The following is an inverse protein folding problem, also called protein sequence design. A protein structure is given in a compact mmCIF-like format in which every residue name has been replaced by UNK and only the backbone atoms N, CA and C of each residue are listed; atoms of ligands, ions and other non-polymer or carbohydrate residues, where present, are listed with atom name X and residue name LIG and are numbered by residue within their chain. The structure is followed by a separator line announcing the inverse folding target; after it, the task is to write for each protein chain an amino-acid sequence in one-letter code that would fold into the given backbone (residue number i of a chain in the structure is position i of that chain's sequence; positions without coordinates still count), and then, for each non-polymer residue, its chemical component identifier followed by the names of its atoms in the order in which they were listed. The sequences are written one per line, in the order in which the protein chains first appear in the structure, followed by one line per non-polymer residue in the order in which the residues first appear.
data_IF_962849355901
#
_entry.id   IF_962849355901
#
_cell.length_a   1.000
_cell.length_b   1.000
_cell.length_c   1.000
_cell.angle_alpha   90.00
_cell.angle_beta   90.00
_cell.angle_gamma   90.00
#
_symmetry.space_group_name_H-M   'P 1'
#
loop_
_entity.id
_entity.type
_entity.pdbx_description
1 polymer ?
#
# COMPACT_ATOMS: atom_id res chain seq x y z
N UNK A 1 -21.63 5.27 -2.36
CA UNK A 1 -20.85 4.34 -3.22
C UNK A 1 -20.78 4.59 -4.50
N UNK A 2 -21.79 4.35 -5.60
CA UNK A 2 -22.35 4.62 -6.72
C UNK A 2 -22.29 6.06 -7.27
N UNK A 3 -23.11 6.93 -6.28
CA UNK A 3 -23.08 8.55 -6.90
C UNK A 3 -21.49 9.35 -6.27
N UNK A 4 -20.78 8.27 -5.05
CA UNK A 4 -20.01 9.24 -4.36
C UNK A 4 -18.38 8.91 -4.98
N UNK A 5 -17.97 7.62 -4.61
CA UNK A 5 -16.79 6.83 -4.34
C UNK A 5 -16.47 6.61 -5.91
N UNK A 6 -17.37 6.55 -7.17
CA UNK A 6 -17.49 5.95 -7.94
C UNK A 6 -16.79 7.41 -8.87
N UNK A 7 -17.41 8.31 -8.76
CA UNK A 7 -17.27 9.65 -9.89
C UNK A 7 -15.54 10.18 -9.28
N UNK A 8 -15.63 9.46 -7.65
CA UNK A 8 -14.01 10.13 -6.81
C UNK A 8 -12.55 9.35 -8.12
N UNK A 9 -13.19 7.85 -8.09
CA UNK A 9 -12.49 7.21 -8.74
C UNK A 9 -12.32 7.10 -9.90
N UNK A 10 -13.08 7.64 -10.85
CA UNK A 10 -13.11 7.93 -12.48
C UNK A 10 -12.47 8.99 -13.07
N UNK A 11 -12.48 9.94 -11.59
CA UNK A 11 -12.32 11.95 -12.21
C UNK A 11 -11.15 12.26 -11.54
N UNK A 12 -10.39 11.54 -10.46
CA UNK A 12 -9.37 12.23 -9.55
C UNK A 12 -8.24 11.44 -10.07
N UNK A 13 -7.89 9.94 -10.21
CA UNK A 13 -7.34 8.99 -10.09
C UNK A 13 -6.27 9.28 -11.25
N UNK A 14 -5.11 8.51 -11.27
CA UNK A 14 -4.09 8.51 -12.49
C UNK A 14 -3.45 6.87 -13.07
N UNK A 15 -4.41 6.27 -12.97
CA UNK A 15 -4.01 5.12 -12.56
C UNK A 15 -3.03 4.32 -13.68
N UNK A 16 -1.74 4.12 -13.13
CA UNK A 16 -0.69 3.51 -13.76
C UNK A 16 -1.14 2.18 -14.78
N UNK A 17 -1.16 2.06 -15.78
CA UNK A 17 -1.70 1.14 -17.44
C UNK A 17 -1.19 -0.20 -16.58
N UNK A 18 0.09 -0.48 -15.76
CA UNK A 18 0.22 -2.22 -15.37
C UNK A 18 -0.70 -2.18 -15.10
N UNK A 19 -1.08 -1.78 -13.46
CA UNK A 19 -2.12 -1.82 -12.12
C UNK A 19 -3.41 -2.42 -12.79
N UNK A 20 -3.91 -1.42 -14.10
CA UNK A 20 -4.96 -1.96 -14.29
C UNK A 20 -4.94 -3.24 -15.56
N UNK A 21 -4.15 -3.33 -15.91
CA UNK A 21 -4.05 -4.95 -16.56
C UNK A 21 -3.90 -5.71 -15.61
N UNK A 22 -3.34 -5.56 -14.62
CA UNK A 22 -3.61 -6.77 -13.90
C UNK A 22 -4.82 -6.73 -12.44
N UNK A 23 -5.82 -5.59 -12.67
CA UNK A 23 -6.93 -5.51 -12.05
C UNK A 23 -8.08 -6.13 -12.87
N UNK A 24 -7.58 -5.95 -14.48
CA UNK A 24 -8.33 -6.82 -15.22
C UNK A 24 -8.59 -8.50 -15.36
N UNK A 25 -6.95 -8.92 -15.07
CA UNK A 25 -6.73 -9.91 -15.23
C UNK A 25 -7.19 -10.82 -14.01
N UNK A 26 -7.23 -10.34 -12.62
CA UNK A 26 -7.98 -11.03 -11.64
C UNK A 26 -9.43 -11.27 -11.35
N UNK A 27 -10.07 -9.55 -12.38
CA UNK A 27 -11.38 -9.78 -12.70
C UNK A 27 -11.58 -10.84 -13.65
N UNK A 28 -11.01 -11.13 -14.50
CA UNK A 28 -11.03 -12.37 -15.44
C UNK A 28 -10.82 -13.53 -14.77
N UNK A 29 -9.64 -13.83 -13.80
CA UNK A 29 -9.63 -14.75 -13.16
C UNK A 29 -10.86 -15.47 -12.40
N UNK A 30 -11.38 -14.36 -12.08
CA UNK A 30 -12.75 -14.53 -10.82
C UNK A 30 -13.96 -15.16 -12.13
N UNK A 31 -13.85 -14.40 -13.00
CA UNK A 31 -15.43 -15.08 -14.28
C UNK A 31 -14.67 -16.37 -14.66
N UNK A 32 -13.62 -16.51 -14.77
CA UNK A 32 -13.08 -18.19 -15.15
C UNK A 32 -13.21 -19.20 -14.64
N UNK A 33 -13.22 -18.58 -13.02
CA UNK A 33 -13.41 -19.64 -11.91
C UNK A 33 -14.66 -20.21 -11.92
N UNK A 34 -15.76 -19.40 -12.54
CA UNK A 34 -17.16 -19.60 -12.15
C UNK A 34 -18.03 -19.39 -11.04
N UNK A 35 -16.91 -18.53 -10.12
CA UNK A 35 -18.01 -17.93 -9.20
C UNK A 35 -19.01 -16.71 -9.37
N UNK A 36 -19.70 -16.83 -8.45
CA UNK A 36 -21.22 -15.84 -8.58
C UNK A 36 -20.71 -14.46 -8.21
N UNK A 37 -20.59 -13.91 -9.57
CA UNK A 37 -19.59 -12.00 -9.23
C UNK A 37 -20.74 -11.45 -8.60
N UNK A 38 -22.38 -11.43 -8.81
CA UNK A 38 -23.08 -10.89 -7.79
C UNK A 38 -22.83 -10.09 -6.99
N UNK A 39 -23.00 -8.75 -6.56
CA UNK A 39 -22.72 -7.75 -5.47
C UNK A 39 -24.11 -7.56 -5.37
N UNK A 40 -24.92 -8.10 -4.04
CA UNK A 40 -26.14 -7.78 -3.93
C UNK A 40 -26.62 -6.53 -3.54
N UNK A 41 -25.82 -5.90 -2.79
CA UNK A 41 -25.81 -4.51 -2.19
C UNK A 41 -25.78 -3.26 -3.11
N UNK A 42 -24.99 -4.19 -4.45
CA UNK A 42 -25.16 -2.82 -5.38
C UNK A 42 -26.08 -3.58 -6.75
N UNK A 43 -26.45 -4.35 -6.60
CA UNK A 43 -27.63 -5.16 -7.67
C UNK A 43 -26.83 -5.49 -9.11
N UNK A 44 -25.63 -5.60 -8.96
CA UNK A 44 -25.05 -5.65 -9.88
C UNK A 44 -23.98 -6.54 -9.70
N UNK A 45 -23.23 -7.27 -11.36
CA UNK A 45 -21.54 -8.20 -11.00
C UNK A 45 -20.12 -7.07 -10.38
N UNK A 46 -19.69 -7.73 -10.12
CA UNK A 46 -18.35 -6.95 -9.34
C UNK A 46 -17.78 -6.71 -10.69
N UNK A 47 -16.88 -5.78 -10.59
CA UNK A 47 -16.57 -4.99 -11.45
C UNK A 47 -15.31 -4.62 -11.19
N UNK A 48 -14.13 -4.16 -12.32
CA UNK A 48 -12.89 -3.55 -12.61
C UNK A 48 -13.37 -2.08 -11.51
N UNK A 49 -14.09 -1.26 -11.43
CA UNK A 49 -14.22 -0.47 -10.20
C UNK A 49 -14.46 -0.59 -8.85
N UNK A 50 -15.05 -1.74 -8.51
CA UNK A 50 -14.92 -2.24 -7.32
C UNK A 50 -13.57 -2.85 -6.76
N UNK A 51 -12.64 -3.30 -7.73
CA UNK A 51 -11.89 -3.42 -7.45
C UNK A 51 -10.79 -2.25 -6.90
N UNK A 52 -10.84 -1.41 -8.04
CA UNK A 52 -9.95 0.23 -7.97
C UNK A 52 -10.54 0.87 -6.48
N UNK A 53 -11.82 0.46 -5.88
CA UNK A 53 -12.12 0.84 -4.85
C UNK A 53 -11.57 0.17 -3.86
N UNK A 54 -11.11 -0.95 -3.85
CA UNK A 54 -10.74 -1.86 -2.53
C UNK A 54 -9.29 -1.25 -2.76
N UNK A 55 -8.40 -1.22 -3.45
CA UNK A 55 -6.79 -0.45 -4.20
C UNK A 55 -6.84 0.26 -3.99
N UNK A 56 -8.26 1.40 -3.75
CA UNK A 56 -8.03 3.03 -3.07
C UNK A 56 -8.74 3.65 -1.69
N UNK A 57 -8.98 2.35 -1.04
CA UNK A 57 -9.12 2.66 0.35
C UNK A 57 -8.46 3.42 1.05
N UNK A 58 -7.22 3.91 1.26
CA UNK A 58 -6.59 4.83 1.55
C UNK A 58 -6.77 6.34 0.93
N UNK A 59 -6.93 6.46 -0.15
CA UNK A 59 -7.19 7.25 -0.64
C UNK A 59 -8.61 7.86 -0.67
N UNK A 60 -9.98 7.08 -0.59
CA UNK A 60 -11.05 7.50 0.16
C UNK A 60 -11.35 8.80 0.58
N UNK A 61 -10.03 8.73 1.98
CA UNK A 61 -10.09 9.77 3.28
C UNK A 61 -9.87 10.89 2.28
N UNK A 62 -9.56 11.41 1.46
CA UNK A 62 -8.98 12.70 0.66
C UNK A 62 -10.25 13.27 0.11
N UNK A 63 -11.32 12.50 -0.42
CA UNK A 63 -12.21 12.96 -0.54
C UNK A 63 -13.65 12.71 0.38
N UNK A 64 -13.58 11.97 1.23
CA UNK A 64 -14.17 11.58 2.64
C UNK A 64 -13.55 11.31 3.86
N UNK A 65 -13.20 12.41 4.41
CA UNK A 65 -12.44 12.14 5.56
C UNK A 65 -13.02 11.69 6.72
N UNK A 66 -12.27 10.73 7.79
CA UNK A 66 -13.21 10.45 8.63
C UNK A 66 -12.80 11.19 9.89
N UNK A 67 -13.15 11.52 11.55
CA UNK A 67 -12.67 12.21 12.30
C UNK A 67 -11.52 11.30 13.02
N UNK A 68 -11.56 9.74 12.85
CA UNK A 68 -10.98 9.36 13.91
C UNK A 68 -10.21 8.20 12.85
N UNK A 69 -8.71 8.29 12.14
CA UNK A 69 -8.28 7.41 11.33
C UNK A 69 -7.70 6.25 12.35
N UNK A 70 -7.57 5.29 11.16
CA UNK A 70 -6.96 3.68 11.91
C UNK A 70 -5.59 4.16 12.69
N UNK A 71 -5.46 3.45 14.20
CA UNK A 71 -4.67 3.74 14.83
C UNK A 71 -3.68 2.25 13.70
N UNK A 72 -1.95 2.86 13.89
CA UNK A 72 -1.18 1.72 13.23
C UNK A 72 -0.25 2.00 14.00
N UNK A 73 0.96 1.14 14.74
CA UNK A 73 2.08 1.42 15.09
C UNK A 73 3.02 0.64 14.47
N UNK A 74 4.07 1.66 14.03
CA UNK A 74 5.69 0.56 13.29
C UNK A 74 6.64 1.10 13.84
N UNK A 75 7.80 0.08 14.38
CA UNK A 75 9.34 0.74 14.47
C UNK A 75 10.11 -0.20 13.79
N UNK A 76 11.26 0.52 14.25
CA UNK A 76 12.71 -0.22 13.82
C UNK A 76 13.61 -0.14 14.55
N UNK A 77 14.19 -1.17 15.35
CA UNK A 77 15.75 -1.48 15.77
C UNK A 77 16.99 -1.85 15.60
N UNK A 78 18.10 -1.20 15.58
CA UNK A 78 19.43 -1.80 15.18
C UNK A 78 20.30 -1.84 15.98
N UNK A 79 21.59 -2.38 15.16
CA UNK A 79 22.92 -1.28 15.97
C UNK A 79 23.08 -2.42 17.42
N UNK A 80 23.89 -1.26 18.37
CA UNK A 80 23.76 -1.89 19.97
C UNK A 80 22.32 -2.16 20.24
N UNK A 81 21.29 -1.64 20.04
CA UNK A 81 19.81 -1.81 20.61
C UNK A 81 19.60 -3.37 20.32
N UNK A 82 20.12 -4.00 19.59
CA UNK A 82 19.70 -5.07 19.04
C UNK A 82 20.84 -6.05 19.41
N UNK A 83 22.13 -5.83 19.63
CA UNK A 83 23.46 -6.56 19.53
C UNK A 83 23.17 -7.93 20.31
N UNK A 84 22.23 -7.37 21.71
CA UNK A 84 22.14 -8.38 22.27
C UNK A 84 20.83 -10.02 22.57
N UNK A 85 20.68 -9.80 20.98
CA UNK A 85 19.26 -10.22 21.02
C UNK A 85 19.87 -11.35 19.57
N UNK A 86 19.10 -12.56 19.40
CA UNK A 86 19.07 -13.51 18.57
C UNK A 86 19.69 -12.89 16.90
N UNK A 87 19.43 -11.65 17.13
CA UNK A 87 19.99 -10.75 15.56
C UNK A 87 20.99 -10.32 15.48
N UNK A 88 21.54 -10.12 16.29
CA UNK A 88 23.27 -9.87 16.78
C UNK A 88 23.69 -8.40 16.76
N UNK A 89 22.76 -7.23 16.33
CA UNK A 89 23.09 -5.94 15.83
C UNK A 89 21.94 -6.10 14.61
N UNK A 90 21.67 -6.74 13.81
CA UNK A 90 20.79 -6.36 12.90
C UNK A 90 19.69 -6.18 13.12
N UNK A 91 18.66 -5.42 11.94
CA UNK A 91 17.33 -4.97 12.01
C UNK A 91 16.12 -5.55 12.44
N UNK A 92 15.69 -4.99 12.94
CA UNK A 92 14.18 -5.82 13.67
C UNK A 92 13.51 -4.34 13.47
N UNK A 93 12.50 -4.85 12.78
CA UNK A 93 11.12 -3.66 12.22
C UNK A 93 9.69 -4.82 12.37
N UNK A 94 9.02 -4.31 12.46
CA UNK A 94 7.31 -4.50 12.56
C UNK A 94 6.47 -3.55 12.34
N UNK A 95 5.42 -3.96 12.39
CA UNK A 95 3.81 -3.06 12.16
C UNK A 95 2.98 -3.70 12.87
N UNK A 96 2.09 -3.20 13.49
CA UNK A 96 0.50 -3.95 13.99
C UNK A 96 -0.27 -2.77 12.95
N UNK A 97 -1.32 -3.36 12.40
CA UNK A 97 -2.39 -3.21 11.55
C UNK A 97 -3.68 -2.90 12.17
N UNK A 98 -3.88 -2.04 12.58
CA UNK A 98 -5.10 -2.27 13.61
C UNK A 98 -6.06 -1.34 12.59
N UNK A 99 -6.96 -2.27 12.76
CA UNK A 99 -8.84 -1.79 11.45
C UNK A 99 -9.72 -2.05 12.24
N UNK A 100 -10.86 -3.14 11.80
CA UNK A 100 -12.41 -2.78 12.32
C UNK A 100 -11.99 -4.14 13.55
N UNK A 101 -12.78 -4.06 14.31
CA UNK A 101 -12.98 -4.88 15.35
C UNK A 101 -14.19 -6.08 15.05
N UNK A 102 -15.00 -5.90 14.72
CA UNK A 102 -15.92 -7.12 13.68
C UNK A 102 -15.75 -7.65 12.71
N UNK A 103 -15.21 -8.79 13.35
CA UNK A 103 -15.33 -10.81 12.90
C UNK A 103 -15.67 -10.63 11.63
N UNK A 104 -16.86 -10.26 11.26
CA UNK A 104 -17.62 -10.25 10.14
C UNK A 104 -17.07 -9.62 8.92
N UNK A 105 -16.43 -8.29 9.23
CA UNK A 105 -15.62 -8.06 7.69
C UNK A 105 -14.85 -8.55 7.97
N UNK A 106 -14.67 -8.50 6.17
CA UNK A 106 -13.66 -9.19 4.89
C UNK A 106 -12.08 -8.69 5.72
N UNK A 107 -11.97 -7.34 6.42
CA UNK A 107 -10.73 -6.77 6.70
C UNK A 107 -10.02 -7.47 8.20
N UNK A 108 -11.11 -8.60 8.68
CA UNK A 108 -10.51 -9.13 9.84
C UNK A 108 -10.71 -10.54 10.13
N UNK A 109 -11.46 -10.79 9.38
CA UNK A 109 -11.32 -12.35 8.94
C UNK A 109 -10.67 -13.28 7.75
N UNK A 110 -10.48 -12.12 6.97
CA UNK A 110 -9.04 -12.63 5.70
C UNK A 110 -7.88 -12.37 5.58
N UNK A 111 -7.13 -12.53 5.93
CA UNK A 111 -5.70 -12.11 5.45
C UNK A 111 -5.35 -12.89 4.81
N UNK A 112 -4.30 -12.80 4.29
CA UNK A 112 -3.89 -12.84 2.87
C UNK A 112 -2.01 -12.85 3.32
N UNK A 113 -1.12 -13.60 2.97
CA UNK A 113 0.15 -13.32 2.63
C UNK A 113 0.58 -14.19 0.94
N UNK A 114 0.74 -13.05 0.55
CA UNK A 114 1.08 -13.27 -1.06
C UNK A 114 2.30 -12.86 -1.02
N UNK A 115 3.16 -14.05 -1.53
CA UNK A 115 4.12 -14.85 -2.19
C UNK A 115 4.40 -14.15 -4.01
N UNK A 116 4.92 -13.22 -4.31
CA UNK A 116 4.79 -12.90 -5.98
C UNK A 116 6.16 -12.80 -5.90
N UNK A 117 5.97 -13.71 -7.17
CA UNK A 117 7.49 -13.82 -8.11
C UNK A 117 6.98 -13.22 -9.54
N UNK A 118 7.49 -11.55 -9.61
CA UNK A 118 7.06 -10.91 -10.83
C UNK A 118 7.19 -11.89 -12.21
N UNK A 119 6.78 -11.67 -12.95
CA UNK A 119 6.71 -12.36 -14.48
C UNK A 119 8.36 -11.53 -15.42
N UNK A 120 8.12 -10.02 -14.93
CA UNK A 120 9.29 -9.18 -15.76
C UNK A 120 10.33 -8.83 -15.39
N UNK A 121 11.42 -9.01 -16.05
CA UNK A 121 12.57 -8.92 -16.37
C UNK A 121 13.19 -7.73 -15.23
N UNK A 122 14.09 -8.04 -13.97
CA UNK A 122 14.74 -6.89 -13.54
C UNK A 122 13.65 -6.40 -12.07
N UNK A 123 12.35 -6.65 -11.82
CA UNK A 123 11.08 -6.81 -10.76
C UNK A 123 11.94 -8.18 -9.85
N UNK A 124 12.34 -7.77 -8.05
CA UNK A 124 12.33 -8.47 -7.45
C UNK A 124 11.05 -9.05 -6.58
N UNK A 125 11.18 -10.57 -6.34
CA UNK A 125 10.83 -11.15 -5.73
C UNK A 125 9.81 -10.65 -3.88
N UNK A 126 8.93 -10.57 -3.88
CA UNK A 126 8.41 -9.98 -2.82
C UNK A 126 6.97 -10.63 -2.13
N UNK A 127 6.77 -10.31 -0.41
CA UNK A 127 5.78 -10.52 0.26
C UNK A 127 4.82 -9.78 0.70
N UNK A 128 3.67 -9.89 0.53
CA UNK A 128 2.63 -8.75 1.00
C UNK A 128 1.92 -9.77 2.29
N UNK A 129 1.35 -8.98 3.40
CA UNK A 129 0.35 -9.09 3.85
C UNK A 129 -0.79 -8.23 3.80
N UNK A 130 -1.86 -8.67 3.26
CA UNK A 130 -2.86 -7.74 2.84
C UNK A 130 -4.58 -8.89 2.58
N UNK A 131 -5.43 -7.89 2.62
CA UNK A 131 -6.51 -8.39 2.14
C UNK A 131 -7.18 -8.88 0.76
N UNK A 132 -7.93 -9.90 0.46
CA UNK A 132 -8.12 -10.37 -0.68
C UNK A 132 -8.65 -9.00 -1.50
N UNK A 133 -8.33 -9.20 -3.23
CA UNK A 133 -8.49 -8.12 -4.24
C UNK A 133 -7.21 -6.76 -4.20
N UNK A 134 -6.41 -7.02 -3.21
CA UNK A 134 -5.81 -6.11 -3.27
C UNK A 134 -4.24 -6.55 -4.64
N UNK A 135 -4.05 -5.54 -5.13
CA UNK A 135 -3.06 -5.60 -6.24
C UNK A 135 -1.73 -4.45 -6.15
N UNK A 136 -1.78 -4.15 -4.89
CA UNK A 136 -0.95 -3.22 -4.62
C UNK A 136 -0.34 -4.20 -3.01
N UNK A 137 0.44 -2.92 -2.04
CA UNK A 137 0.92 -3.32 -0.88
C UNK A 137 1.14 -2.25 0.35
N UNK A 138 0.51 -2.10 1.30
CA UNK A 138 0.96 -1.15 1.83
C UNK A 138 1.81 -1.99 3.44
N UNK A 139 1.75 -3.65 3.18
CA UNK A 139 2.79 -3.87 4.06
C UNK A 139 3.46 -5.08 3.68
N UNK A 140 4.60 -4.96 2.73
CA UNK A 140 5.89 -5.69 2.27
C UNK A 140 6.99 -5.51 2.64
N UNK A 141 7.80 -6.48 2.31
CA UNK A 141 9.17 -6.66 2.20
C UNK A 141 9.29 -7.81 0.64
N UNK A 142 10.73 -6.93 0.13
CA UNK A 142 11.42 -7.62 -1.03
C UNK A 142 12.37 -8.97 -0.58
N UNK A 143 12.36 -9.73 -1.83
CA UNK A 143 13.67 -10.64 -1.29
C UNK A 143 14.96 -10.39 -1.05
N UNK A 144 15.17 -8.71 -1.19
CA UNK A 144 16.70 -8.30 -0.75
C UNK A 144 16.45 -7.67 0.75
N UNK A 145 15.00 -7.51 1.66
CA UNK A 145 14.94 -7.04 2.84
C UNK A 145 14.48 -5.67 2.76
N UNK A 146 14.18 -5.36 1.87
CA UNK A 146 13.47 -3.80 1.74
C UNK A 146 12.39 -4.09 2.41
N UNK A 147 11.69 -3.02 3.37
CA UNK A 147 10.80 -3.43 4.19
C UNK A 147 9.93 -1.97 3.83
N UNK A 148 8.42 -2.44 3.32
CA UNK A 148 7.62 -1.25 3.36
C UNK A 148 6.40 -0.99 4.54
N UNK A 149 6.05 -0.10 5.18
CA UNK A 149 4.77 -0.29 5.81
C UNK A 149 4.18 1.33 6.03
N UNK A 150 3.03 0.82 5.69
CA UNK A 150 2.07 2.41 5.82
C UNK A 150 1.39 2.68 6.87
N UNK A 151 1.25 3.47 7.82
CA UNK A 151 0.42 4.17 8.47
C UNK A 151 -0.37 4.99 8.21
N UNK A 152 -1.35 4.67 8.49
CA UNK A 152 -2.59 6.13 8.08
C UNK A 152 -2.87 7.14 8.97
N UNK A 153 -2.05 8.28 7.89
CA UNK A 153 -1.59 9.49 8.31
C UNK A 153 -3.14 10.23 8.32
N UNK A 154 -2.75 12.08 8.12
CA UNK A 154 -3.86 13.04 7.90
C UNK A 154 -3.39 14.02 7.28
N UNK A 155 -3.92 14.43 6.32
CA UNK A 155 -3.42 15.46 5.64
C UNK A 155 -4.47 16.68 5.68
N UNK A 156 -5.30 16.74 6.76
CA UNK A 156 -6.19 18.02 7.26
C UNK A 156 -7.19 18.67 6.27
N UNK A 157 -7.73 19.37 6.37
CA UNK A 157 -9.11 19.57 5.25
C UNK A 157 -8.47 20.62 4.42
N UNK A 158 -9.03 19.87 3.03
CA UNK A 158 -8.56 20.93 1.70
C UNK A 158 -9.06 19.89 0.30
N UNK A 159 -9.08 20.71 -0.64
CA UNK A 159 -9.69 19.99 -2.07
C UNK A 159 -9.07 18.62 -2.40
N UNK A 160 -10.30 18.14 -2.93
CA UNK A 160 -9.79 16.62 -3.41
C UNK A 160 -8.80 16.84 -3.85
N UNK A 161 -7.25 16.34 -4.11
CA UNK A 161 -6.35 16.20 -4.90
C UNK A 161 -6.90 15.34 -6.50
N UNK A 162 -6.49 15.85 -7.80
CA UNK A 162 -6.17 15.39 -8.63
C UNK A 162 -5.12 14.39 -9.24
N UNK A 163 -4.77 13.46 -10.10
CA UNK A 163 -3.95 12.58 -10.48
C UNK A 163 -3.45 11.28 -9.03
N UNK A 164 -4.11 11.46 -8.51
CA UNK A 164 -3.95 9.94 -7.66
C UNK A 164 -3.73 8.97 -8.01
N UNK A 165 -2.75 8.53 -7.47
CA UNK A 165 -1.95 7.23 -7.68
C UNK A 165 -2.83 6.09 -6.25
N UNK A 166 -3.26 4.74 -6.13
CA UNK A 166 -2.74 4.46 -5.07
C UNK A 166 -1.49 4.30 -4.21
N UNK A 167 -2.06 4.57 -3.27
CA UNK A 167 -0.39 4.74 -2.01
C UNK A 167 0.06 3.06 -2.64
N UNK A 168 -0.67 1.79 -2.15
CA UNK A 168 0.00 1.04 -2.20
C UNK A 168 0.23 0.03 -3.15
N UNK A 169 0.11 1.01 -4.60
CA UNK A 169 0.85 0.77 -6.13
C UNK A 169 2.14 1.16 -5.95
N UNK A 170 1.92 2.48 -5.67
CA UNK A 170 3.66 3.05 -5.12
C UNK A 170 4.53 2.66 -4.26
N UNK A 171 3.89 1.85 -3.48
CA UNK A 171 5.06 0.75 -2.39
C UNK A 171 5.31 0.03 -3.10
N UNK A 172 4.26 -0.78 -3.46
CA UNK A 172 4.55 -1.64 -4.69
C UNK A 172 5.62 -1.86 -5.57
N UNK A 173 5.80 -0.73 -6.49
CA UNK A 173 6.55 -0.35 -7.53
C UNK A 173 8.02 -0.71 -6.92
N UNK A 174 8.18 0.40 -5.67
CA UNK A 174 8.88 0.57 -5.29
C UNK A 174 10.10 -0.65 -4.45
N UNK A 175 9.23 -1.45 -4.10
CA UNK A 175 9.50 -2.97 -3.11
C UNK A 175 9.81 -3.70 -4.62
N UNK A 176 8.98 -3.51 -5.93
CA UNK A 176 9.92 -4.47 -7.14
C UNK A 176 11.68 -3.98 -7.82
N UNK A 177 11.65 -2.43 -7.40
CA UNK A 177 12.69 -2.07 -8.18
C UNK A 177 13.69 -1.58 -7.53
N UNK A 178 13.59 -1.35 -5.94
CA UNK A 178 14.56 -0.92 -5.06
C UNK A 178 14.69 -2.23 -4.34
N UNK A 179 16.00 -2.31 -3.52
CA UNK A 179 16.35 -3.17 -2.61
C UNK A 179 17.12 -2.88 -0.90
N UNK A 180 18.22 -3.50 -1.08
CA UNK A 180 18.74 -3.45 0.32
C UNK A 180 19.75 -2.50 0.35
N UNK A 181 20.24 -1.39 -1.20
CA UNK A 181 20.91 -0.22 -1.08
C UNK A 181 19.68 0.79 -1.29
N UNK A 182 18.44 0.96 -0.54
CA UNK A 182 17.66 1.77 -1.06
C UNK A 182 17.93 2.58 0.12
N UNK A 183 18.22 3.92 -0.38
CA UNK A 183 18.07 5.03 0.39
C UNK A 183 17.04 5.93 0.19
N UNK A 184 16.61 7.29 1.23
CA UNK A 184 15.97 8.25 1.54
C UNK A 184 15.63 8.81 0.21
N UNK A 185 16.25 9.09 -0.66
CA UNK A 185 16.93 9.99 -1.67
C UNK A 185 16.30 9.43 -3.10
N UNK A 186 16.69 8.03 -3.41
CA UNK A 186 16.47 6.60 -3.97
C UNK A 186 15.04 6.25 -4.08
N UNK A 187 14.36 6.01 -2.86
CA UNK A 187 12.81 5.90 -2.71
C UNK A 187 12.14 7.33 -2.98
N UNK A 188 12.49 8.85 -2.75
CA UNK A 188 11.70 9.60 -2.75
C UNK A 188 11.49 10.12 -4.02
N UNK A 189 12.57 9.80 -5.27
CA UNK A 189 12.85 10.15 -6.53
C UNK A 189 12.35 8.66 -7.21
N UNK A 190 12.07 7.72 -6.82
CA UNK A 190 11.01 7.16 -7.68
C UNK A 190 9.57 7.22 -6.96
N UNK A 191 9.17 8.08 -6.00
CA UNK A 191 7.63 8.15 -5.04
C UNK A 191 7.55 9.62 -6.18
N UNK A 192 8.20 10.46 -6.46
CA UNK A 192 8.29 11.46 -7.41
C UNK A 192 7.22 12.11 -8.31
N UNK A 193 7.20 10.69 -9.51
CA UNK A 193 6.80 10.60 -10.57
C UNK A 193 4.87 10.65 -10.56
N UNK A 194 4.89 10.19 -9.01
CA UNK A 194 3.34 9.84 -8.91
C UNK A 194 2.56 10.69 -8.20
N UNK A 195 3.26 12.10 -7.85
CA UNK A 195 2.71 13.14 -6.88
C UNK A 195 1.30 13.60 -7.34
N UNK A 196 0.41 13.50 -6.39
CA UNK A 196 -0.81 13.95 -7.22
C UNK A 196 -0.33 15.75 -7.53
N UNK A 197 -1.86 16.65 -7.65
CA UNK A 197 -2.00 18.44 -7.18
C UNK A 197 -1.64 18.49 -6.17
N UNK A 198 -1.63 18.26 -4.88
CA UNK A 198 -0.82 19.23 -4.10
C UNK A 198 1.15 19.11 -3.84
N UNK A 199 1.06 17.85 -4.26
CA UNK A 199 2.25 17.88 -5.02
C UNK A 199 3.25 16.26 -3.97
N UNK A 200 2.37 16.16 -2.51
CA UNK A 200 2.57 14.56 -2.11
C UNK A 200 2.31 13.41 -2.57
N UNK A 201 2.71 11.97 -2.44
CA UNK A 201 2.00 10.44 -3.31
C UNK A 201 1.29 10.23 -2.28
N UNK A 202 0.56 10.95 -1.66
CA UNK A 202 -0.62 9.91 -0.11
C UNK A 202 -1.33 11.25 -0.14
N UNK A 203 -2.36 10.94 -0.81
CA UNK A 203 -3.45 11.80 -1.55
C UNK A 203 -4.51 12.12 0.24
N UNK A 204 -4.35 11.55 1.30
CA UNK A 204 -5.36 11.16 2.15
C UNK A 204 -3.71 11.44 3.63
N UNK A 205 -2.88 11.41 3.24
CA UNK A 205 -1.81 11.66 4.38
C UNK A 205 -1.61 10.23 4.33
N UNK A 206 -0.50 9.71 4.60
CA UNK A 206 0.23 8.86 5.09
C UNK A 206 1.86 9.01 5.72
N UNK A 207 1.93 8.28 6.92
CA UNK A 207 3.12 7.56 7.34
C UNK A 207 4.66 6.32 6.77
N UNK A 208 4.99 6.17 6.24
CA UNK A 208 5.37 5.26 5.77
C UNK A 208 6.73 5.11 6.40
N UNK A 209 7.09 4.09 6.97
CA UNK A 209 8.11 3.38 7.48
C UNK A 209 8.87 2.57 6.56
N UNK A 210 10.19 2.46 5.93
CA UNK A 210 11.04 2.11 4.90
C UNK A 210 12.48 1.72 5.77
N UNK A 211 12.56 0.55 5.62
CA UNK A 211 13.91 0.29 6.24
C UNK A 211 15.00 -1.08 5.09
N UNK A 212 15.90 -1.35 5.31
CA UNK A 212 17.05 -2.03 4.51
C UNK A 212 17.84 -2.91 5.63
N UNK A 213 18.07 -4.36 5.31
CA UNK A 213 19.47 -4.66 6.58
C UNK A 213 20.14 -4.19 6.71
N UNK A 214 20.50 -4.32 7.87
CA UNK A 214 21.84 -3.02 8.88
C UNK A 214 23.06 -4.19 8.42
N UNK A 215 24.08 -2.91 7.85
CA UNK A 215 25.33 -3.67 7.65
C UNK A 215 26.19 -2.87 8.02
N UNK A 216 25.64 -1.90 9.05
CA UNK A 216 27.16 -0.41 9.79
C UNK A 216 26.51 0.72 8.94
N UNK A 217 25.25 0.96 8.12
CA UNK A 217 25.09 1.95 7.56
C UNK A 217 24.28 3.01 8.84
N UNK A 218 24.95 4.64 8.71
CA UNK A 218 23.89 4.94 9.91
C UNK A 218 22.56 5.34 9.91
N UNK A 219 21.94 4.94 9.03
CA UNK A 219 20.49 5.19 9.33
C UNK A 219 19.96 3.66 8.10
N UNK A 220 19.33 2.47 8.48
CA UNK A 220 18.86 1.46 7.74
C UNK A 220 17.40 1.93 8.13
N UNK A 221 17.26 3.03 8.43
CA UNK A 221 15.67 3.10 8.46
C UNK A 221 15.16 4.45 8.30
N UNK A 222 14.29 4.99 7.78
CA UNK A 222 13.59 6.40 8.11
C UNK A 222 11.80 6.26 7.04
N UNK A 223 11.08 7.35 7.84
CA UNK A 223 9.79 7.58 8.17
C UNK A 223 10.02 8.82 6.95
N UNK A 224 9.09 8.53 5.76
CA UNK A 224 8.29 9.26 4.97
C UNK A 224 6.58 9.31 5.37
N UNK A 225 6.83 11.04 5.78
CA UNK A 225 5.59 11.61 6.41
C UNK A 225 4.85 12.87 5.04
N UNK A 226 4.03 11.79 4.21
CA UNK A 226 3.51 12.48 3.06
C UNK A 226 2.18 13.09 3.44
N UNK A 227 2.00 14.78 3.86
CA UNK A 227 0.71 15.08 3.57
C UNK A 227 0.46 16.07 2.42
N UNK A 228 -0.76 16.40 2.02
CA UNK A 228 -1.34 17.06 1.34
C UNK A 228 -0.14 18.05 0.29
#
# INVERSE_FOLDING_TARGET
YKDTFVPFLEGHFNYPSEFLKESDAVIKGMQTSGIDMRVEALERDFNRTDLLAINAYIEKRAAFPIPDPSSCTQFAFWGSQTEGSEHNGGLIAARNMDGECDVRKVTVSHFLVYAVDPSESGRKRWVSTMWPGFVGTISGINEEGLYSMENAGGSGPGPVPDGVVPCSWIQRIILEKQGRDASPESVLKMMKPFACSTGGITAAGSIILWAVPYNGQESPAFVYEGAR
#
